data_IF_138986522394
#
_entry.id   IF_138986522394
#
_cell.length_a   1.000
_cell.length_b   1.000
_cell.length_c   1.000
_cell.angle_alpha   90.00
_cell.angle_beta   90.00
_cell.angle_gamma   90.00
#
_symmetry.space_group_name_H-M   'P 1'
#
loop_
_entity.id
_entity.type
_entity.pdbx_description
1 polymer ?
#
# COMPACT_ATOMS: atom_id res chain seq x y z
N UNK A 1 40.61 -15.60 -47.25
CA UNK A 1 40.92 -16.54 -46.94
C UNK A 1 40.91 -16.05 -45.67
N UNK A 2 40.76 -16.51 -44.40
CA UNK A 2 40.79 -16.26 -42.65
C UNK A 2 40.45 -15.02 -42.38
N UNK A 3 39.10 -14.84 -41.88
CA UNK A 3 38.38 -15.38 -40.74
C UNK A 3 39.22 -14.90 -39.32
N UNK A 4 37.99 -14.49 -38.56
CA UNK A 4 37.83 -14.29 -36.75
C UNK A 4 37.75 -12.43 -36.59
N UNK A 5 36.20 -12.21 -36.48
CA UNK A 5 36.00 -12.98 -35.03
C UNK A 5 36.66 -12.99 -33.52
N UNK A 6 36.04 -11.95 -32.75
CA UNK A 6 34.85 -11.65 -31.61
C UNK A 6 34.77 -10.89 -31.81
N UNK A 7 33.59 -10.07 -32.31
CA UNK A 7 32.69 -9.17 -31.54
C UNK A 7 31.76 -9.68 -30.80
N UNK A 8 32.55 -9.53 -29.09
CA UNK A 8 31.54 -10.96 -28.06
C UNK A 8 30.30 -9.53 -27.99
N UNK A 9 29.38 -10.41 -28.14
CA UNK A 9 28.11 -9.58 -28.20
C UNK A 9 27.50 -9.82 -26.82
N UNK A 10 26.74 -8.35 -26.63
CA UNK A 10 25.60 -7.89 -25.64
C UNK A 10 25.92 -8.56 -24.33
N UNK A 11 26.88 -8.32 -23.03
CA UNK A 11 26.79 -7.70 -21.90
C UNK A 11 25.91 -6.14 -21.65
N UNK A 12 24.85 -6.19 -22.60
CA UNK A 12 23.55 -5.39 -21.74
C UNK A 12 22.91 -6.57 -20.77
N UNK A 13 23.73 -6.12 -19.42
CA UNK A 13 23.33 -6.84 -18.01
C UNK A 13 21.79 -6.72 -18.05
N UNK A 14 20.74 -8.17 -18.29
CA UNK A 14 19.55 -8.13 -18.34
C UNK A 14 19.03 -7.33 -16.74
N UNK A 15 18.29 -6.35 -17.10
CA UNK A 15 17.73 -5.87 -15.85
C UNK A 15 16.58 -7.22 -15.35
N UNK A 16 17.04 -7.51 -14.30
CA UNK A 16 16.03 -8.37 -13.57
C UNK A 16 14.59 -8.29 -13.75
N UNK A 17 13.76 -8.48 -14.80
CA UNK A 17 12.46 -8.32 -14.78
C UNK A 17 11.53 -8.55 -13.70
N UNK A 18 11.40 -7.89 -12.81
CA UNK A 18 10.34 -7.43 -11.82
C UNK A 18 9.01 -8.07 -11.65
N UNK A 19 8.55 -7.74 -13.14
CA UNK A 19 6.88 -8.02 -13.54
C UNK A 19 6.78 -9.70 -13.37
N UNK A 20 7.51 -10.50 -13.34
CA UNK A 20 7.97 -12.32 -13.71
C UNK A 20 7.73 -12.84 -12.21
N UNK A 21 7.86 -12.11 -11.64
CA UNK A 21 8.43 -12.75 -10.06
C UNK A 21 7.06 -13.40 -9.91
N UNK A 22 7.02 -14.34 -8.60
CA UNK A 22 6.00 -14.83 -8.55
C UNK A 22 4.89 -14.26 -7.58
N UNK A 23 3.76 -14.46 -7.46
CA UNK A 23 2.75 -13.72 -6.41
C UNK A 23 2.75 -13.66 -5.06
N UNK A 24 3.71 -14.89 -4.54
CA UNK A 24 4.41 -15.28 -2.98
C UNK A 24 5.34 -14.15 -2.81
N UNK A 25 6.21 -14.34 -4.01
CA UNK A 25 7.42 -12.94 -3.93
C UNK A 25 6.75 -11.65 -3.78
N UNK A 26 6.26 -11.31 -4.53
CA UNK A 26 5.05 -9.62 -4.77
C UNK A 26 4.56 -9.29 -3.63
N UNK A 27 3.83 -10.28 -3.21
CA UNK A 27 3.08 -10.02 -1.84
C UNK A 27 4.08 -10.04 -0.55
N UNK A 28 5.10 -10.65 -0.67
CA UNK A 28 6.07 -10.68 0.23
C UNK A 28 6.87 -9.08 0.05
N UNK A 29 7.48 -8.69 -0.86
CA UNK A 29 7.32 -7.36 -1.31
C UNK A 29 6.46 -6.40 -0.70
N UNK A 30 5.21 -6.75 -0.75
CA UNK A 30 4.32 -5.40 -0.54
C UNK A 30 3.89 -5.77 0.76
N UNK A 31 4.18 -6.89 1.78
CA UNK A 31 3.66 -6.81 3.44
C UNK A 31 4.67 -5.84 3.49
N UNK A 32 6.28 -5.51 3.39
CA UNK A 32 7.32 -4.50 3.57
C UNK A 32 7.44 -3.35 2.96
N UNK A 33 6.55 -3.37 2.21
CA UNK A 33 5.76 -1.75 2.16
C UNK A 33 5.11 -0.90 2.84
N UNK A 34 4.38 -1.63 2.96
CA UNK A 34 2.76 -1.33 3.63
C UNK A 34 2.07 -0.86 2.81
N UNK A 35 0.81 -0.72 3.52
CA UNK A 35 -0.37 -0.57 2.38
C UNK A 35 -0.31 0.92 1.91
N UNK A 36 -0.14 2.04 2.46
CA UNK A 36 0.48 3.09 1.53
C UNK A 36 1.05 3.44 0.68
N UNK A 37 1.99 2.59 0.53
CA UNK A 37 3.25 2.47 -0.65
C UNK A 37 2.49 1.65 -1.40
N UNK A 38 1.99 0.38 -1.29
CA UNK A 38 1.35 -0.53 -2.45
C UNK A 38 0.17 0.70 -3.20
N UNK A 39 -0.65 1.62 -2.20
CA UNK A 39 -1.61 2.01 -3.07
C UNK A 39 -1.32 3.47 -4.31
N UNK A 40 -0.43 4.09 -3.54
CA UNK A 40 0.71 5.43 -4.53
C UNK A 40 1.32 5.07 -4.96
N UNK A 41 2.20 3.91 -4.68
CA UNK A 41 3.18 3.29 -5.78
C UNK A 41 2.99 2.14 -6.85
N UNK A 42 3.29 1.11 -5.74
CA UNK A 42 3.95 -0.61 -6.06
C UNK A 42 2.75 -1.29 -7.29
N UNK A 43 1.19 -0.96 -6.63
CA UNK A 43 0.40 -0.93 -6.82
C UNK A 43 -0.20 -0.72 -8.65
N UNK A 44 0.74 0.24 -8.93
CA UNK A 44 0.32 0.96 -10.34
C UNK A 44 1.37 1.03 -11.30
N UNK A 45 2.32 0.33 -10.85
CA UNK A 45 3.62 -0.03 -11.74
C UNK A 45 3.23 -1.16 -13.24
N UNK A 46 2.82 -2.12 -12.88
CA UNK A 46 2.36 -2.76 -13.58
C UNK A 46 1.28 -3.78 -13.78
N UNK A 47 0.87 -4.49 -14.73
CA UNK A 47 -0.22 -5.73 -14.73
C UNK A 47 -0.29 -6.43 -13.33
N UNK A 48 1.04 -7.25 -13.33
CA UNK A 48 1.47 -8.36 -12.67
C UNK A 48 1.35 -8.00 -10.54
N UNK A 49 1.74 -6.21 -10.76
CA UNK A 49 1.70 -5.35 -9.54
C UNK A 49 0.24 -5.45 -8.95
N UNK A 50 -0.46 -4.51 -9.94
CA UNK A 50 -1.68 -4.38 -9.87
C UNK A 50 -2.47 -5.92 -9.48
N UNK A 51 -2.31 -7.08 -10.04
CA UNK A 51 -2.77 -8.61 -9.55
C UNK A 51 -2.18 -8.17 -7.86
N UNK A 52 -1.11 -8.68 -7.97
CA UNK A 52 -0.50 -8.73 -6.64
C UNK A 52 -1.48 -8.21 -5.55
N UNK A 53 -1.06 -6.67 -5.65
CA UNK A 53 -2.07 -5.78 -5.04
C UNK A 53 -3.39 -5.89 -4.55
N UNK A 54 -4.14 -6.66 -5.60
CA UNK A 54 -5.64 -7.10 -4.95
C UNK A 54 -5.54 -8.05 -4.31
N UNK A 55 -4.68 -9.12 -3.73
CA UNK A 55 -4.68 -9.60 -2.48
C UNK A 55 -5.03 -9.01 -1.31
N UNK A 56 -6.34 -9.89 -0.82
CA UNK A 56 -7.14 -8.98 0.53
C UNK A 56 -6.31 -9.28 1.61
N UNK A 57 -5.43 -9.55 1.33
CA UNK A 57 -4.53 -10.64 2.89
C UNK A 57 -3.49 -9.50 3.02
N UNK A 58 -2.82 -8.48 1.87
CA UNK A 58 -2.26 -7.45 1.99
C UNK A 58 -3.08 -6.19 2.78
N UNK A 59 -3.81 -6.67 3.37
CA UNK A 59 -4.35 -5.10 3.46
C UNK A 59 -5.13 -5.38 4.97
N UNK A 60 -4.61 -6.34 5.54
CA UNK A 60 -5.06 -6.72 7.03
C UNK A 60 -4.44 -5.89 7.87
N UNK A 61 -3.45 -4.85 7.76
CA UNK A 61 -2.83 -4.09 8.50
C UNK A 61 -2.62 -2.73 7.57
N UNK A 62 -3.25 -1.71 8.43
CA UNK A 62 -2.99 0.12 8.02
C UNK A 62 -2.47 0.94 9.03
N UNK A 63 -1.57 1.47 9.05
CA UNK A 63 -0.88 2.48 9.48
C UNK A 63 -0.66 3.72 8.89
N UNK A 64 -1.69 4.29 9.23
CA UNK A 64 -1.39 5.85 8.66
C UNK A 64 -1.05 7.16 9.50
N UNK A 65 0.00 6.82 10.23
CA UNK A 65 0.68 7.79 11.20
C UNK A 65 1.97 9.03 10.06
N UNK A 66 2.42 9.66 10.47
CA UNK A 66 2.67 10.97 10.32
C UNK A 66 4.66 10.29 10.51
N UNK A 67 4.88 9.15 10.73
CA UNK A 67 6.46 7.95 10.53
C UNK A 67 6.27 7.96 8.88
N UNK A 68 5.33 7.75 8.18
CA UNK A 68 4.86 7.53 6.61
C UNK A 68 5.47 8.84 6.09
N UNK A 69 6.04 9.34 5.42
CA UNK A 69 6.83 10.36 4.25
C UNK A 69 5.56 11.05 3.69
N UNK A 70 4.71 9.94 2.81
CA UNK A 70 3.46 10.18 1.99
C UNK A 70 2.26 11.09 3.19
N UNK A 71 1.72 10.35 3.90
CA UNK A 71 0.62 10.85 5.30
C UNK A 71 1.41 12.21 5.79
N UNK A 72 2.93 12.41 6.17
CA UNK A 72 3.14 13.60 7.06
C UNK A 72 3.06 14.44 6.01
N UNK A 73 3.03 14.84 4.73
CA UNK A 73 3.03 15.54 3.88
C UNK A 73 1.38 15.73 3.29
N UNK A 74 0.43 15.05 3.42
CA UNK A 74 -0.42 15.28 2.90
C UNK A 74 -1.52 15.84 4.65
N UNK A 75 -1.11 15.49 5.71
CA UNK A 75 -1.67 16.06 7.19
C UNK A 75 -1.12 17.44 6.76
N UNK A 76 0.32 17.77 6.52
CA UNK A 76 0.25 19.13 6.19
C UNK A 76 -0.06 20.12 5.57
N UNK A 77 -0.78 19.41 4.28
CA UNK A 77 -1.11 20.22 3.52
C UNK A 77 -2.68 20.18 3.67
N UNK A 78 -3.42 19.72 4.39
CA UNK A 78 -4.77 19.75 4.94
C UNK A 78 -5.24 18.74 3.83
N UNK A 79 -4.66 17.71 3.26
CA UNK A 79 -5.29 16.43 2.40
C UNK A 79 -5.69 15.96 3.24
N UNK A 80 -6.71 16.26 4.49
CA UNK A 80 -7.91 15.01 5.24
C UNK A 80 -8.69 14.25 4.25
N UNK A 81 -9.50 14.64 3.27
CA UNK A 81 -10.19 13.67 2.98
C UNK A 81 -9.71 13.12 2.02
N UNK A 82 -8.28 13.38 1.10
CA UNK A 82 -7.40 12.08 0.48
C UNK A 82 -7.02 10.93 1.47
N UNK A 83 -6.68 11.20 2.88
CA UNK A 83 -6.14 10.55 3.70
C UNK A 83 -7.30 9.69 4.15
N UNK A 84 -8.65 10.57 4.07
CA UNK A 84 -9.96 9.35 4.53
C UNK A 84 -9.97 8.27 3.00
N UNK A 85 -10.20 8.57 1.79
CA UNK A 85 -10.45 8.18 0.89
C UNK A 85 -9.70 6.83 0.49
N UNK A 86 -8.14 7.35 1.27
CA UNK A 86 -7.09 6.07 0.87
C UNK A 86 -7.31 4.98 1.90
N UNK A 87 -7.91 5.51 3.22
CA UNK A 87 -8.65 4.67 4.01
C UNK A 87 -9.25 3.75 3.91
N UNK A 88 -10.33 4.12 3.00
CA UNK A 88 -11.33 3.87 2.58
C UNK A 88 -11.33 2.45 1.56
N UNK A 89 -10.48 3.36 0.61
CA UNK A 89 -10.05 2.07 -0.73
C UNK A 89 -9.29 1.15 0.15
N UNK A 90 -8.47 0.86 1.17
CA UNK A 90 -8.03 0.07 1.79
C UNK A 90 -9.08 -0.78 2.60
N UNK A 91 -9.58 -0.69 3.37
CA UNK A 91 -10.89 -1.20 3.46
C UNK A 91 -11.06 -2.12 2.80
N UNK A 92 -11.96 -1.43 1.60
CA UNK A 92 -12.63 -1.98 0.29
C UNK A 92 -11.51 -3.01 0.04
N UNK A 93 -10.29 -2.91 -0.16
CA UNK A 93 -9.28 -4.14 -0.57
C UNK A 93 -8.99 -5.27 0.26
N UNK A 94 -9.30 -5.35 1.58
CA UNK A 94 -8.98 -5.94 2.48
C UNK A 94 -10.47 -7.17 2.19
N UNK A 95 -11.41 -6.52 1.64
CA UNK A 95 -12.86 -7.46 1.60
C UNK A 95 -13.21 -8.03 2.73
N UNK A 96 -13.22 -7.75 3.59
CA UNK A 96 -13.46 -7.76 5.40
C UNK A 96 -11.96 -8.54 6.11
N UNK A 97 -10.85 -7.83 5.36
CA UNK A 97 -10.03 -9.41 6.66
C UNK A 97 -9.18 -8.27 6.91
N UNK A 98 -9.67 -6.36 7.57
CA UNK A 98 -9.04 -5.45 7.77
C UNK A 98 -9.00 -5.89 9.37
N UNK A 99 -7.67 -6.15 10.36
CA UNK A 99 -7.77 -6.06 11.12
C UNK A 99 -7.27 -5.18 12.23
N UNK A 100 -6.17 -4.21 11.73
CA UNK A 100 -5.24 -3.45 12.51
C UNK A 100 -5.71 -2.13 11.69
N UNK A 101 -6.40 -1.11 12.82
CA UNK A 101 -5.96 -0.02 11.61
C UNK A 101 -5.44 1.16 12.62
N UNK A 102 -4.50 1.83 12.09
CA UNK A 102 -3.81 3.13 13.06
C UNK A 102 -3.98 4.19 12.68
N UNK A 103 -3.94 5.11 12.76
CA UNK A 103 -4.60 6.85 12.58
C UNK A 103 -3.89 7.72 12.81
N UNK A 104 -4.06 9.13 12.31
CA UNK A 104 -3.23 10.15 12.94
C UNK A 104 -4.11 11.17 12.56
N UNK A 105 -4.37 12.36 13.20
CA UNK A 105 -5.28 13.51 13.36
C UNK A 105 -6.66 13.35 12.19
N UNK A 106 -6.04 12.64 11.07
CA UNK A 106 -6.93 13.04 9.97
C UNK A 106 -8.38 12.31 10.14
N UNK A 107 -8.32 11.54 11.65
CA UNK A 107 -9.52 10.46 11.31
C UNK A 107 -10.63 11.08 12.00
N UNK A 108 -11.88 10.69 11.36
CA UNK A 108 -13.49 11.40 11.52
C UNK A 108 -14.45 10.35 12.25
N UNK A 109 -15.61 10.57 12.93
CA UNK A 109 -16.67 9.47 13.24
C UNK A 109 -17.17 9.01 12.06
N UNK A 110 -17.12 9.29 10.63
CA UNK A 110 -17.33 8.51 9.68
C UNK A 110 -16.75 7.76 8.85
N UNK A 111 -15.30 7.96 9.20
CA UNK A 111 -14.35 6.85 9.00
C UNK A 111 -14.39 5.55 9.73
N UNK A 112 -14.48 6.10 10.67
CA UNK A 112 -15.04 5.14 12.41
C UNK A 112 -16.52 4.01 11.85
N UNK A 113 -17.02 4.19 11.46
CA UNK A 113 -18.09 3.89 11.43
C UNK A 113 -18.28 3.06 10.17
N UNK A 114 -17.21 3.75 9.00
CA UNK A 114 -16.97 3.02 7.42
C UNK A 114 -16.48 1.90 7.65
N UNK A 115 -14.92 1.52 8.60
CA UNK A 115 -14.35 0.82 8.83
C UNK A 115 -15.47 -0.69 9.76
N UNK A 116 -15.96 -0.05 10.71
CA UNK A 116 -16.14 -0.55 11.54
C UNK A 116 -17.57 -1.43 10.89
N UNK A 117 -18.33 -0.83 9.67
CA UNK A 117 -19.23 -1.96 9.35
C UNK A 117 -18.63 -2.94 8.10
N UNK A 118 -17.20 -3.08 8.01
CA UNK A 118 -16.77 -3.76 6.79
C UNK A 118 -15.73 -4.67 7.51
N UNK A 119 -15.27 -4.85 8.37
CA UNK A 119 -13.89 -5.58 9.49
C UNK A 119 -14.14 -5.50 10.60
N UNK A 120 -13.79 -6.71 10.82
CA UNK A 120 -13.59 -7.01 12.04
C UNK A 120 -12.70 -6.71 12.78
N UNK A 121 -12.54 -5.15 12.66
CA UNK A 121 -11.25 -4.60 13.22
C UNK A 121 -10.89 -5.18 14.78
N UNK A 122 -9.40 -6.33 14.85
CA UNK A 122 -8.91 -6.18 16.19
C UNK A 122 -8.51 -5.24 17.45
N UNK A 123 -7.46 -4.37 16.38
CA UNK A 123 -7.16 -3.37 17.10
C UNK A 123 -7.26 -1.95 16.15
N UNK A 124 -7.70 -1.26 16.75
CA UNK A 124 -8.01 0.58 16.33
C UNK A 124 -7.37 1.14 17.42
N UNK A 125 -6.18 1.75 16.69
CA UNK A 125 -5.20 2.73 17.23
C UNK A 125 -5.94 4.71 16.89
N UNK A 126 -6.08 5.38 17.46
CA UNK A 126 -6.30 7.04 17.34
C UNK A 126 -5.43 7.89 17.97
N UNK A 127 -4.51 8.62 17.20
CA UNK A 127 -3.74 9.66 17.47
C UNK A 127 -4.24 10.92 16.97
N UNK A 128 -3.57 11.91 18.23
CA UNK A 128 -4.14 13.33 17.85
C UNK A 128 -5.60 13.23 17.58
N UNK A 129 -6.40 12.33 17.35
CA UNK A 129 -7.86 12.90 16.29
C UNK A 129 -9.06 13.18 17.21
N UNK A 130 -8.77 14.52 17.29
CA UNK A 130 -10.01 15.39 17.73
C UNK A 130 -11.34 15.74 17.30
N UNK A 131 -11.71 15.21 16.21
CA UNK A 131 -12.59 14.89 16.06
C UNK A 131 -13.78 13.88 15.72
N UNK A 132 -12.95 13.03 16.57
CA UNK A 132 -14.21 11.82 16.71
C UNK A 132 -14.69 11.97 18.40
N UNK A 133 -16.31 11.97 18.31
CA UNK A 133 -16.55 12.07 19.36
C UNK A 133 -17.39 10.57 19.71
N UNK A 134 -17.45 10.89 21.39
CA UNK A 134 -17.56 9.76 22.24
C UNK A 134 -19.34 9.15 21.84
#
# INVERSE_FOLDING_TARGET
>A
MEAGGDAEPAQALLARDWSELPLDALTSIFTKLGAVEVLMGAGLVCHSWLFAAKVPSLWRYLNMTKDNNVVKEMCSSGARDLLCAMAKEVVDRSSGQLEVFIGEEFVDDDLIKYIGGRAPLKILHLISCFTVLN
#
